data_IF_217335239356
#
_entry.id   IF_217335239356
#
_cell.length_a   1.000
_cell.length_b   1.000
_cell.length_c   1.000
_cell.angle_alpha   90.00
_cell.angle_beta   90.00
_cell.angle_gamma   90.00
#
_symmetry.space_group_name_H-M   'P 1'
#
loop_
_entity.id
_entity.type
_entity.pdbx_description
1 polymer ?
#
# COMPACT_ATOMS: atom_id res chain seq x y z
N UNK A 1 39.07 6.51 24.25
CA UNK A 1 37.57 6.83 24.68
C UNK A 1 38.11 7.77 25.96
N UNK A 2 38.78 8.45 26.44
CA UNK A 2 38.52 9.78 27.41
C UNK A 2 38.51 10.96 26.70
N UNK A 3 38.81 11.06 24.96
CA UNK A 3 39.18 11.99 24.74
C UNK A 3 37.61 12.04 23.83
N UNK A 4 36.75 11.35 23.68
CA UNK A 4 35.38 11.36 23.08
C UNK A 4 34.43 12.15 24.50
N UNK A 5 34.41 11.09 25.81
CA UNK A 5 34.01 11.61 26.63
C UNK A 5 34.28 13.08 27.59
N UNK A 6 35.30 13.62 27.10
CA UNK A 6 35.94 15.06 27.41
C UNK A 6 35.25 16.23 26.22
N UNK A 7 35.47 15.87 25.03
CA UNK A 7 34.49 16.75 23.98
C UNK A 7 33.13 16.52 24.28
N UNK A 8 32.16 15.26 24.71
CA UNK A 8 30.84 15.18 25.23
C UNK A 8 31.01 16.26 26.19
N UNK A 9 31.74 16.06 26.85
CA UNK A 9 31.52 17.43 28.21
C UNK A 9 31.79 18.57 28.56
N UNK A 10 32.80 19.19 27.67
CA UNK A 10 32.72 20.72 27.53
C UNK A 10 31.42 21.16 25.90
N UNK A 11 31.02 20.05 25.71
CA UNK A 11 29.82 20.49 24.14
C UNK A 11 28.91 20.23 25.06
N UNK A 12 28.07 19.48 25.97
CA UNK A 12 26.69 19.22 26.93
C UNK A 12 26.04 20.61 26.13
N UNK A 13 26.03 21.21 25.66
CA UNK A 13 24.66 22.20 26.26
C UNK A 13 24.46 21.60 24.67
N UNK A 14 25.18 22.02 23.47
CA UNK A 14 24.89 21.11 22.38
C UNK A 14 24.26 20.10 21.99
N UNK A 15 25.07 19.31 22.81
CA UNK A 15 23.92 17.83 22.88
C UNK A 15 22.97 18.00 23.42
N UNK A 16 22.66 18.48 24.03
CA UNK A 16 21.60 18.68 24.84
C UNK A 16 20.27 19.32 24.01
N UNK A 17 20.74 20.33 23.47
CA UNK A 17 19.61 20.94 22.27
C UNK A 17 19.97 20.18 21.42
N UNK A 18 20.63 19.53 20.76
CA UNK A 18 20.27 18.86 19.62
C UNK A 18 19.58 17.50 20.05
N UNK A 19 19.57 17.00 21.05
CA UNK A 19 18.65 15.77 21.77
C UNK A 19 17.35 16.19 21.94
N UNK A 20 17.01 17.60 22.34
CA UNK A 20 15.85 17.91 22.33
C UNK A 20 15.12 18.27 21.28
N UNK A 21 15.81 18.53 20.31
CA UNK A 21 15.47 19.14 18.82
C UNK A 21 15.03 17.65 18.09
N UNK A 22 15.93 16.42 18.40
CA UNK A 22 15.34 15.37 17.71
C UNK A 22 14.79 14.82 18.55
N UNK A 23 14.33 14.89 19.77
CA UNK A 23 13.17 14.39 20.12
C UNK A 23 11.82 15.33 19.96
N UNK A 24 12.33 16.20 19.92
CA UNK A 24 10.48 17.10 19.15
C UNK A 24 10.32 17.14 17.54
N UNK A 25 11.35 17.04 17.05
CA UNK A 25 11.18 16.46 15.74
C UNK A 25 10.32 15.07 15.66
N UNK A 26 10.84 14.13 16.46
CA UNK A 26 10.56 12.49 16.41
C UNK A 26 8.72 12.65 17.00
N UNK A 27 8.60 13.61 17.94
CA UNK A 27 7.17 13.72 18.26
C UNK A 27 6.24 14.34 17.16
N UNK A 28 6.77 15.43 16.66
CA UNK A 28 5.71 15.67 15.68
C UNK A 28 5.50 14.73 14.62
N UNK A 29 6.71 13.45 14.04
CA UNK A 29 6.50 12.62 13.53
C UNK A 29 5.61 11.81 13.45
N UNK A 30 5.56 11.37 14.86
CA UNK A 30 4.67 10.34 15.64
C UNK A 30 3.04 10.97 15.20
N UNK A 31 2.93 12.22 15.25
CA UNK A 31 1.33 12.53 14.89
C UNK A 31 0.86 12.28 13.53
N UNK A 32 1.75 12.30 12.82
CA UNK A 32 1.61 12.32 11.14
C UNK A 32 1.61 11.25 10.81
N UNK A 33 1.88 9.79 11.62
CA UNK A 33 2.09 8.61 11.42
C UNK A 33 0.78 8.24 10.89
N UNK A 34 0.28 7.51 9.90
CA UNK A 34 -0.68 7.21 9.89
C UNK A 34 -1.18 5.22 10.49
N UNK A 35 -1.87 5.35 11.78
CA UNK A 35 -1.99 3.91 12.22
C UNK A 35 -3.11 3.00 11.51
N UNK A 36 -2.65 1.94 10.99
CA UNK A 36 -3.18 1.08 10.31
C UNK A 36 -3.19 -0.26 10.98
N UNK A 37 -4.75 -0.77 11.12
CA UNK A 37 -4.83 -2.36 11.44
C UNK A 37 -4.05 -3.11 10.46
N UNK A 38 -4.30 -2.79 9.40
CA UNK A 38 -3.89 -3.76 8.08
C UNK A 38 -2.22 -3.14 7.46
N UNK A 39 -1.42 -4.13 7.19
CA UNK A 39 -0.44 -3.66 6.49
C UNK A 39 -1.04 -3.29 5.02
N UNK A 40 -0.01 -2.19 4.46
CA UNK A 40 -0.72 -1.46 3.29
C UNK A 40 -0.29 -2.75 2.19
N UNK A 41 -1.35 -3.56 1.61
CA UNK A 41 -1.56 -5.09 1.12
C UNK A 41 -2.33 -4.36 -0.22
N UNK A 42 -1.84 -4.33 -1.19
CA UNK A 42 -2.90 -3.84 -2.32
C UNK A 42 -3.10 -5.17 -3.26
N UNK A 43 -4.29 -5.58 -3.35
CA UNK A 43 -4.55 -6.49 -4.11
C UNK A 43 -5.23 -6.48 -5.33
N UNK A 44 -4.30 -5.70 -6.36
CA UNK A 44 -5.09 -5.22 -7.60
C UNK A 44 -6.41 -6.20 -7.97
N UNK A 45 -7.96 -5.89 -8.38
CA UNK A 45 -8.61 -6.32 -8.93
C UNK A 45 -9.37 -5.30 -9.92
N UNK A 46 -9.44 -6.15 -10.89
CA UNK A 46 -10.22 -5.25 -11.71
C UNK A 46 -11.39 -6.03 -12.14
N UNK A 47 -12.63 -4.94 -12.06
CA UNK A 47 -14.38 -5.63 -12.12
C UNK A 47 -14.53 -5.27 -13.63
N UNK A 48 -15.28 -6.34 -14.24
CA UNK A 48 -15.82 -5.53 -15.50
C UNK A 48 -17.38 -5.86 -15.47
N UNK A 49 -18.53 -5.00 -15.75
CA UNK A 49 -19.79 -4.89 -15.47
C UNK A 49 -20.07 -4.94 -17.25
N UNK A 50 -20.98 -6.09 -17.52
CA UNK A 50 -21.58 -6.03 -18.77
C UNK A 50 -22.81 -6.31 -18.73
N UNK A 51 -23.81 -5.33 -18.65
CA UNK A 51 -25.35 -5.39 -19.32
C UNK A 51 -25.66 -5.74 -20.54
N UNK A 52 -26.57 -6.76 -20.92
CA UNK A 52 -27.23 -6.93 -22.28
C UNK A 52 -28.56 -7.23 -21.45
N UNK A 53 -29.28 -6.19 -22.32
CA UNK A 53 -30.69 -6.20 -21.36
C UNK A 53 -32.14 -7.12 -21.81
N UNK A 54 -31.43 -7.75 -22.65
CA UNK A 54 -32.42 -8.86 -23.00
C UNK A 54 -31.99 -10.56 -23.22
N UNK A 55 -30.73 -10.17 -22.90
CA UNK A 55 -29.82 -11.70 -23.47
C UNK A 55 -30.27 -12.65 -22.36
N UNK A 56 -30.81 -14.21 -23.13
CA UNK A 56 -30.67 -14.99 -21.68
C UNK A 56 -29.82 -15.92 -21.32
N UNK A 57 -29.52 -15.87 -20.10
CA UNK A 57 -27.97 -16.02 -19.33
C UNK A 57 -27.31 -16.97 -19.98
N UNK A 58 -27.93 -18.22 -20.98
CA UNK A 58 -26.98 -19.39 -21.65
C UNK A 58 -26.06 -18.51 -22.64
N UNK A 59 -26.85 -17.57 -23.25
CA UNK A 59 -26.42 -17.00 -24.33
C UNK A 59 -25.41 -15.86 -23.41
N UNK A 60 -25.91 -15.01 -22.76
CA UNK A 60 -24.88 -13.92 -22.08
C UNK A 60 -23.85 -15.07 -21.88
N UNK A 61 -23.45 -16.07 -21.46
CA UNK A 61 -22.51 -16.66 -20.65
C UNK A 61 -21.39 -17.21 -22.04
N UNK A 62 -22.08 -17.38 -23.06
CA UNK A 62 -21.39 -18.25 -24.05
C UNK A 62 -20.80 -17.34 -24.90
N UNK A 63 -21.51 -16.30 -25.06
CA UNK A 63 -21.03 -15.10 -26.39
C UNK A 63 -20.43 -13.81 -25.74
N UNK A 64 -20.40 -13.68 -24.53
CA UNK A 64 -20.06 -12.72 -23.65
C UNK A 64 -19.34 -12.87 -23.06
N UNK A 65 -19.39 -13.29 -21.93
CA UNK A 65 -18.83 -13.69 -20.67
C UNK A 65 -17.50 -14.70 -20.88
N UNK A 66 -17.41 -15.77 -21.42
CA UNK A 66 -16.60 -16.97 -21.67
C UNK A 66 -15.54 -16.33 -22.76
N UNK A 67 -15.34 -15.71 -23.87
CA UNK A 67 -14.40 -14.89 -24.76
C UNK A 67 -13.66 -13.69 -23.64
N UNK A 68 -14.65 -12.33 -22.52
CA UNK A 68 -13.78 -11.86 -21.52
C UNK A 68 -12.87 -12.57 -21.04
N UNK A 69 -13.53 -13.83 -20.53
CA UNK A 69 -12.88 -14.34 -19.32
C UNK A 69 -11.42 -15.37 -20.10
N UNK A 70 -11.70 -15.48 -21.49
CA UNK A 70 -10.35 -16.24 -22.07
C UNK A 70 -9.71 -15.14 -22.59
N UNK A 71 -10.35 -13.64 -22.85
CA UNK A 71 -9.36 -12.30 -22.57
C UNK A 71 -8.69 -12.06 -22.27
N UNK A 72 -8.73 -11.40 -20.74
CA UNK A 72 -8.34 -11.68 -19.25
C UNK A 72 -6.90 -12.74 -18.71
N UNK A 73 -7.61 -13.84 -18.97
CA UNK A 73 -6.59 -14.84 -18.49
C UNK A 73 -5.41 -14.84 -19.21
N UNK A 74 -5.76 -14.46 -20.56
CA UNK A 74 -4.42 -14.02 -22.13
C UNK A 74 -3.53 -13.05 -21.23
N UNK A 75 -3.89 -12.10 -20.31
CA UNK A 75 -2.88 -11.37 -19.97
C UNK A 75 -2.32 -11.14 -19.01
N UNK A 76 -0.89 -10.02 -18.92
CA UNK A 76 0.61 -10.46 -18.43
C UNK A 76 -0.14 -10.15 -16.89
N UNK A 77 0.17 -10.68 -15.89
CA UNK A 77 -0.24 -10.51 -14.54
C UNK A 77 -1.62 -11.00 -14.07
N UNK A 78 -2.28 -10.69 -14.97
CA UNK A 78 -3.59 -11.91 -14.25
C UNK A 78 -3.48 -13.01 -13.56
N UNK A 79 -3.73 -13.26 -12.75
CA UNK A 79 -3.78 -15.00 -11.80
C UNK A 79 -4.99 -15.21 -11.41
N UNK A 80 -5.82 -14.59 -11.30
CA UNK A 80 -7.26 -15.21 -11.30
C UNK A 80 -8.64 -14.37 -11.75
N UNK A 81 -8.84 -14.92 -12.64
CA UNK A 81 -10.62 -14.77 -13.54
C UNK A 81 -11.45 -15.45 -12.72
N UNK A 82 -12.60 -14.74 -12.59
CA UNK A 82 -13.95 -14.95 -12.10
C UNK A 82 -14.98 -14.58 -12.63
N UNK A 83 -15.95 -15.41 -13.31
CA UNK A 83 -17.24 -15.07 -14.22
C UNK A 83 -18.01 -15.06 -13.03
N UNK A 84 -19.77 -14.38 -12.62
CA UNK A 84 -20.68 -13.98 -11.88
C UNK A 84 -21.85 -14.37 -13.00
#
# INVERSE_FOLDING_TARGET
MKRYLDFLWENRFSIILATLFLLAAGWFALQGLPESVFPNVDFPRVTVLVNDGSLPVKFMEVEITRPLEALAKGQPGVRLVRSQ
#
